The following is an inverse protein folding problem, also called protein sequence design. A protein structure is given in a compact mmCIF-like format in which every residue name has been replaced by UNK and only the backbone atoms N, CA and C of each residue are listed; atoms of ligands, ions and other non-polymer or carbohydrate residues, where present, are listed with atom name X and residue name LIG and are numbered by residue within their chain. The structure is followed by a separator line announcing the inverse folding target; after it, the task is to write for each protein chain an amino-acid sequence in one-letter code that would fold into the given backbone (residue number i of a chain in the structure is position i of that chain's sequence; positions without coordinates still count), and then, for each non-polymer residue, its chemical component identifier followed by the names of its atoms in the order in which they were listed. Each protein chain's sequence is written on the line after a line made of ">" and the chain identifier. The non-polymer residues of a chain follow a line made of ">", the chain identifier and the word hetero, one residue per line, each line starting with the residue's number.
data_IF_619420748332
#
_entry.id   IF_619420748332
#
_cell.length_a   1.000
_cell.length_b   1.000
_cell.length_c   1.000
_cell.angle_alpha   90.00
_cell.angle_beta   90.00
_cell.angle_gamma   90.00
#
_symmetry.space_group_name_H-M   'P 1'
#
loop_
_entity.id
_entity.type
_entity.pdbx_description
1 polymer ?
#
# COMPACT_ATOMS: atom_id res chain seq x y z
N UNK A 1 -8.24 10.37 8.24
CA UNK A 1 -9.53 11.08 7.51
C UNK A 1 -10.49 11.74 8.36
N UNK A 2 -11.31 11.08 9.44
CA UNK A 2 -11.97 12.12 10.12
C UNK A 2 -11.50 13.70 11.21
N UNK A 3 -10.16 13.07 11.41
CA UNK A 3 -9.62 14.33 11.51
C UNK A 3 -9.05 15.15 10.44
N UNK A 4 -8.68 14.86 9.62
CA UNK A 4 -8.39 15.67 8.46
C UNK A 4 -9.38 16.31 8.18
N UNK A 5 -10.57 16.01 7.63
CA UNK A 5 -12.10 16.39 7.39
C UNK A 5 -12.65 17.46 8.23
N UNK A 6 -12.46 17.12 9.43
CA UNK A 6 -12.57 18.09 10.63
C UNK A 6 -11.71 19.62 10.42
N UNK A 7 -10.36 19.20 10.53
CA UNK A 7 -9.63 20.24 10.47
C UNK A 7 -9.23 21.01 8.94
N UNK A 8 -9.93 20.96 8.02
CA UNK A 8 -10.12 21.30 6.92
C UNK A 8 -11.67 22.16 6.27
N UNK A 9 -12.62 21.22 7.30
CA UNK A 9 -14.41 21.53 6.87
C UNK A 9 -14.68 20.75 5.91
N UNK A 10 -13.96 19.79 4.84
CA UNK A 10 -14.25 18.80 4.07
C UNK A 10 -14.94 17.66 4.10
N UNK A 11 -16.13 17.38 3.73
CA UNK A 11 -16.92 16.08 3.78
C UNK A 11 -16.18 14.95 3.32
N UNK A 12 -16.15 14.16 4.35
CA UNK A 12 -15.36 12.82 4.50
C UNK A 12 -15.46 12.15 3.25
N UNK A 13 -16.78 12.35 2.76
CA UNK A 13 -16.90 11.02 1.92
C UNK A 13 -16.25 11.25 0.26
N UNK A 14 -15.88 12.63 0.16
CA UNK A 14 -15.18 13.14 -1.08
C UNK A 14 -13.79 13.18 -0.97
N UNK A 15 -13.02 12.26 0.38
CA UNK A 15 -11.64 12.15 0.88
C UNK A 15 -11.73 10.60 0.36
N UNK A 16 -10.23 10.53 -0.24
CA UNK A 16 -9.92 9.58 -0.33
C UNK A 16 -8.24 9.54 0.53
N UNK A 17 -7.17 8.16 0.13
CA UNK A 17 -6.10 8.16 0.51
C UNK A 17 -4.47 8.69 -0.93
N UNK A 18 -4.28 9.36 -1.26
CA UNK A 18 -3.02 9.67 -1.65
C UNK A 18 -2.35 8.76 -1.13
N UNK A 19 -1.48 7.85 -1.86
CA UNK A 19 -0.41 6.85 -1.32
C UNK A 19 0.98 7.15 -2.08
N UNK A 20 2.04 7.86 -1.27
CA UNK A 20 3.00 7.38 -1.95
C UNK A 20 4.65 6.90 -1.06
N UNK A 21 4.60 6.17 -1.57
CA UNK A 21 6.57 5.37 -1.29
C UNK A 21 7.34 6.63 -0.66
N UNK A 22 8.11 6.69 0.13
CA UNK A 22 9.01 7.21 1.00
C UNK A 22 10.54 6.42 0.43
N UNK A 23 10.84 6.40 -0.60
CA UNK A 23 12.13 5.88 -1.56
C UNK A 23 13.59 6.36 -0.72
N UNK A 24 13.04 7.29 -0.45
CA UNK A 24 14.66 7.91 0.06
C UNK A 24 14.61 7.78 2.02
N UNK A 25 13.77 7.38 2.47
CA UNK A 25 13.79 6.41 3.69
C UNK A 25 14.46 5.59 3.75
N UNK A 26 15.68 5.49 4.08
CA UNK A 26 16.76 4.20 4.20
C UNK A 26 16.84 4.22 5.27
N UNK A 27 17.30 3.07 6.13
CA UNK A 27 16.96 3.03 7.59
C UNK A 27 16.25 2.29 8.39
N UNK A 28 16.42 2.32 9.96
CA UNK A 28 15.10 1.72 10.35
C UNK A 28 14.18 2.85 10.51
N UNK A 29 12.97 2.27 10.41
CA UNK A 29 11.38 3.00 10.42
C UNK A 29 11.17 3.73 11.10
N UNK A 30 12.38 3.83 12.45
CA UNK A 30 12.00 4.46 13.62
C UNK A 30 12.66 5.65 13.47
N UNK A 31 13.20 6.41 12.45
CA UNK A 31 13.60 8.11 11.93
C UNK A 31 12.58 8.89 11.52
N UNK A 32 11.61 7.97 11.02
CA UNK A 32 10.30 9.06 11.12
C UNK A 32 9.84 9.70 11.93
N UNK A 33 10.72 10.13 12.82
CA UNK A 33 10.36 10.62 14.41
C UNK A 33 9.36 11.85 14.09
N UNK A 34 9.35 12.83 13.08
CA UNK A 34 8.24 13.91 13.25
C UNK A 34 7.16 13.27 12.48
N UNK A 35 5.70 12.95 12.70
CA UNK A 35 4.85 13.03 12.10
C UNK A 35 4.50 13.70 10.78
N UNK A 36 4.21 13.88 10.35
CA UNK A 36 3.34 14.50 9.12
C UNK A 36 2.54 15.68 9.55
N UNK A 37 2.49 16.42 9.04
CA UNK A 37 1.36 17.94 8.85
C UNK A 37 0.01 16.68 8.96
N UNK A 38 0.06 16.34 7.35
CA UNK A 38 -1.32 15.47 7.13
C UNK A 38 -1.43 13.91 6.98
N UNK A 39 -2.13 13.47 7.44
CA UNK A 39 -2.32 12.13 6.93
C UNK A 39 -1.37 11.29 7.79
N UNK A 40 -0.42 9.95 7.63
CA UNK A 40 -0.16 8.84 8.25
C UNK A 40 0.99 8.31 6.97
N UNK A 41 2.32 8.14 8.33
CA UNK A 41 3.00 7.11 7.68
C UNK A 41 2.65 5.84 8.18
N UNK A 42 2.83 4.58 7.20
CA UNK A 42 2.56 3.15 7.53
C UNK A 42 4.17 2.46 6.91
N UNK A 43 4.57 1.52 7.44
CA UNK A 43 5.44 0.66 7.07
C UNK A 43 5.34 -0.29 7.63
N UNK A 44 6.56 -1.50 7.94
CA UNK A 44 6.42 -2.57 7.86
C UNK A 44 5.17 -3.79 6.91
N UNK A 45 5.27 -3.28 5.55
CA UNK A 45 4.38 -3.84 4.90
C UNK A 45 5.31 -4.84 3.86
N UNK A 46 4.45 -5.73 3.37
CA UNK A 46 5.76 -7.18 2.71
C UNK A 46 4.94 -7.01 1.72
N UNK A 47 5.63 -7.21 0.55
CA UNK A 47 5.37 -7.95 -0.88
C UNK A 47 5.05 -9.38 -0.80
N UNK A 48 4.30 -10.31 -2.15
CA UNK A 48 4.75 -11.29 -1.85
C UNK A 48 4.58 -11.35 -3.50
N UNK A 49 5.68 -12.11 -4.60
CA UNK A 49 5.13 -12.05 -6.43
C UNK A 49 5.78 -11.19 -6.72
N UNK A 50 6.78 -9.88 -6.05
CA UNK A 50 7.61 -8.84 -6.85
C UNK A 50 8.53 -8.14 -5.43
N UNK A 51 9.25 -7.18 -6.22
CA UNK A 51 9.72 -6.73 -5.22
C UNK A 51 9.46 -5.40 -6.03
N UNK A 52 9.90 -4.19 -4.92
CA UNK A 52 9.80 -2.87 -4.83
C UNK A 52 11.05 -2.51 -4.97
N UNK A 53 11.53 -1.70 -6.66
CA UNK A 53 13.07 -1.21 -6.79
C UNK A 53 12.83 0.57 -6.32
N UNK A 54 13.88 0.64 -5.09
CA UNK A 54 13.80 1.97 -4.57
C UNK A 54 14.60 2.80 -5.65
N UNK A 55 15.41 2.50 -6.60
CA UNK A 55 15.84 3.01 -7.05
C UNK A 55 15.22 3.46 -8.25
N UNK A 56 14.25 2.88 -9.00
CA UNK A 56 13.28 3.08 -9.97
C UNK A 56 12.41 3.43 -9.91
N UNK A 57 12.02 3.02 -8.16
CA UNK A 57 10.67 3.83 -8.06
C UNK A 57 9.49 2.59 -8.38
N UNK A 58 9.14 2.02 -8.57
CA UNK A 58 8.79 1.04 -9.34
C UNK A 58 8.66 -0.73 -8.50
N UNK A 59 7.74 -1.45 -9.10
CA UNK A 59 7.52 -2.45 -9.06
C UNK A 59 8.61 -3.37 -9.85
N UNK A 60 9.42 -4.65 -9.27
CA UNK A 60 9.89 -5.46 -10.32
C UNK A 60 10.06 -6.89 -10.16
N UNK A 61 10.11 -7.92 -10.63
CA UNK A 61 10.16 -9.02 -10.29
C UNK A 61 11.26 -9.38 -9.00
N UNK A 62 10.43 -10.79 -8.65
CA UNK A 62 11.33 -10.97 -7.09
C UNK A 62 12.41 -11.56 -7.48
N UNK A 63 13.64 -11.86 -6.61
CA UNK A 63 14.86 -12.28 -7.07
C UNK A 63 14.74 -13.66 -6.57
N UNK A 64 15.51 -14.50 -7.41
CA UNK A 64 15.55 -15.99 -6.83
C UNK A 64 15.59 -16.32 -5.51
N UNK A 65 14.77 -17.25 -4.59
CA UNK A 65 14.54 -17.32 -3.57
C UNK A 65 13.92 -16.03 -2.12
N UNK A 66 13.41 -15.45 -3.22
CA UNK A 66 13.22 -14.15 -1.59
C UNK A 66 11.48 -14.24 -2.30
N UNK A 67 11.10 -14.74 -1.28
CA UNK A 67 8.90 -15.42 -1.19
C UNK A 67 8.85 -13.77 -0.99
N UNK A 68 9.22 -12.86 0.14
CA UNK A 68 8.62 -11.74 0.50
C UNK A 68 9.97 -10.63 0.73
N UNK A 69 9.13 -9.07 0.20
CA UNK A 69 10.37 -8.50 0.18
C UNK A 69 9.64 -7.34 0.93
N UNK A 70 10.20 -6.72 1.91
CA UNK A 70 9.42 -5.18 2.05
C UNK A 70 9.19 -3.96 1.15
N UNK A 71 8.56 -3.50 1.31
CA UNK A 71 8.10 -2.35 1.05
C UNK A 71 8.76 -0.93 2.00
N UNK A 72 8.92 0.33 1.36
CA UNK A 72 9.71 1.22 1.92
C UNK A 72 8.10 2.01 2.94
N UNK A 73 8.48 2.59 3.50
CA UNK A 73 7.13 3.62 4.43
C UNK A 73 6.80 4.13 3.10
N UNK A 74 5.76 4.18 3.65
CA UNK A 74 4.64 4.91 2.53
C UNK A 74 3.60 5.93 2.97
N UNK A 75 3.28 7.22 2.90
CA UNK A 75 2.65 8.43 3.35
C UNK A 75 1.25 7.94 2.74
N UNK A 76 0.45 8.13 3.63
CA UNK A 76 -1.06 8.15 3.13
C UNK A 76 -1.73 9.44 3.33
N UNK A 77 -1.74 10.61 2.63
CA UNK A 77 -2.30 11.91 2.80
C UNK A 77 -3.88 11.84 2.27
N UNK A 78 -4.94 12.03 3.07
CA UNK A 78 -6.25 12.44 2.63
C UNK A 78 -6.09 13.48 1.41
N UNK A 79 -6.85 13.10 0.57
CA UNK A 79 -7.32 14.21 -0.87
C UNK A 79 -8.55 14.18 -0.97
N UNK A 80 -9.24 15.09 -1.43
CA UNK A 80 -10.18 15.87 -1.99
C UNK A 80 -10.01 15.42 -3.36
N UNK A 81 -11.82 14.65 -3.89
CA UNK A 81 -11.50 14.36 -5.38
C UNK A 81 -10.50 14.29 -6.16
N UNK A 82 -9.61 13.08 -5.69
CA UNK A 82 -8.06 12.69 -6.11
C UNK A 82 -8.96 11.58 -7.09
N UNK A 83 -7.71 11.17 -8.27
CA UNK A 83 -8.32 10.47 -9.13
C UNK A 83 -6.42 9.58 -9.38
N UNK A 84 -7.34 8.14 -8.96
CA UNK A 84 -6.00 7.44 -9.15
C UNK A 84 -5.13 6.91 -10.44
N UNK A 85 -3.66 6.92 -10.58
CA UNK A 85 -3.29 6.63 -12.11
C UNK A 85 -3.58 5.59 -12.31
N UNK A 86 -4.20 5.28 -13.29
CA UNK A 86 -4.33 3.95 -13.72
C UNK A 86 -3.66 2.97 -14.23
N UNK A 87 -2.40 3.56 -14.74
CA UNK A 87 -1.19 2.43 -14.93
C UNK A 87 -0.76 2.22 -13.51
N UNK A 88 -0.78 2.98 -12.08
CA UNK A 88 -0.59 2.29 -11.03
C UNK A 88 -1.57 1.00 -10.99
N UNK A 89 -0.30 -0.20 -10.44
CA UNK A 89 -1.14 -1.54 -9.97
C UNK A 89 -1.98 -1.69 -8.99
N UNK A 90 -2.96 -1.42 -8.79
CA UNK A 90 -3.74 -1.75 -7.25
C UNK A 90 -3.45 -3.08 -6.81
N UNK A 91 -2.70 -3.14 -5.85
CA UNK A 91 -2.03 -4.49 -5.14
C UNK A 91 -2.64 -4.31 -4.37
N UNK A 92 -3.79 -5.78 -3.80
CA UNK A 92 -4.28 -5.89 -2.40
C UNK A 92 -3.29 -6.19 -1.67
N UNK A 93 -3.98 -5.62 -0.01
CA UNK A 93 -3.30 -5.65 1.08
C UNK A 93 -3.87 -6.66 1.95
N UNK A 94 -3.42 -7.40 2.72
CA UNK A 94 -4.08 -8.07 3.64
C UNK A 94 -3.53 -8.25 4.61
N UNK A 95 -4.50 -9.24 5.74
CA UNK A 95 -3.82 -9.16 7.02
C UNK A 95 -2.88 -10.41 7.36
N UNK A 96 -3.46 -11.58 6.97
CA UNK A 96 -3.11 -12.88 6.79
C UNK A 96 -2.17 -13.54 5.72
N UNK A 97 -1.31 -14.30 5.50
CA UNK A 97 -0.38 -14.98 4.56
C UNK A 97 -1.24 -15.34 3.63
N UNK A 98 -2.02 -16.81 4.46
CA UNK A 98 -2.64 -17.53 3.49
C UNK A 98 -4.19 -16.83 2.79
N UNK A 99 -4.34 -15.53 3.37
CA UNK A 99 -5.53 -14.83 2.14
C UNK A 99 -6.69 -15.15 2.49
N UNK A 100 -6.88 -16.09 4.10
CA UNK A 100 -8.40 -16.33 3.94
C UNK A 100 -8.89 -16.02 4.75
N UNK A 101 -10.45 -15.51 4.62
CA UNK A 101 -11.09 -14.35 5.70
C UNK A 101 -12.44 -15.32 5.31
N UNK A 102 -13.38 -14.65 6.57
CA UNK A 102 -15.06 -15.02 6.42
C UNK A 102 -15.38 -13.93 5.27
N UNK A 103 -15.84 -14.35 4.48
CA UNK A 103 -16.81 -13.54 3.70
C UNK A 103 -17.96 -13.03 4.14
N UNK A 104 -18.00 -11.50 4.46
CA UNK A 104 -18.78 -10.65 5.42
C UNK A 104 -20.13 -10.99 4.23
N UNK A 105 -21.23 -10.59 4.80
CA UNK A 105 -22.52 -10.34 3.89
C UNK A 105 -22.70 -9.58 2.98
N UNK A 106 -21.82 -8.57 3.36
CA UNK A 106 -21.16 -7.26 1.92
C UNK A 106 -20.09 -7.56 1.02
N UNK A 107 -20.04 -9.02 1.18
CA UNK A 107 -18.90 -9.62 0.24
C UNK A 107 -17.54 -9.29 0.42
N UNK A 108 -17.09 -8.46 1.40
CA UNK A 108 -16.09 -8.19 1.65
C UNK A 108 -15.57 -9.21 2.57
N UNK A 109 -14.53 -9.49 2.56
CA UNK A 109 -13.46 -10.20 3.08
C UNK A 109 -12.95 -9.93 4.72
N UNK A 110 -13.33 -10.19 5.68
CA UNK A 110 -12.68 -10.10 6.75
C UNK A 110 -10.76 -9.74 6.91
N UNK A 111 -10.28 -10.44 5.62
CA UNK A 111 -8.90 -10.01 5.68
C UNK A 111 -8.38 -9.13 5.03
N UNK A 112 -9.05 -8.73 3.68
CA UNK A 112 -8.94 -7.57 3.33
C UNK A 112 -8.84 -6.10 3.54
N UNK A 113 -7.74 -5.26 3.48
CA UNK A 113 -7.79 -4.38 4.00
C UNK A 113 -7.80 -2.68 3.50
N UNK A 114 -7.18 -2.72 2.09
CA UNK A 114 -7.24 -1.74 1.22
C UNK A 114 -6.26 -2.07 -0.30
N UNK A 115 -6.32 -1.54 -1.30
CA UNK A 115 -5.55 -1.53 -2.01
C UNK A 115 -4.26 -0.69 -2.14
N UNK A 116 -3.50 -0.72 -2.48
CA UNK A 116 -2.05 -0.08 -2.41
C UNK A 116 -1.68 -0.11 -3.96
N UNK A 117 -1.82 1.45 -4.39
CA UNK A 117 -1.13 1.84 -5.63
C UNK A 117 0.16 2.00 -5.47
N UNK A 118 0.92 0.91 -6.16
CA UNK A 118 2.08 0.18 -6.96
C UNK A 118 3.00 1.06 -8.24
N UNK A 119 3.39 2.20 -8.28
CA UNK A 119 3.94 2.23 -9.90
C UNK A 119 4.83 1.28 -10.31
N UNK A 120 4.28 1.01 -11.83
CA UNK A 120 5.32 -0.29 -12.84
C UNK A 120 5.24 0.68 -14.01
N UNK A 121 6.16 -0.06 -14.58
CA UNK A 121 6.58 0.20 -16.06
C UNK A 121 6.36 -0.86 -17.04
N UNK A 122 5.63 -2.20 -16.38
CA UNK A 122 5.20 -3.15 -16.93
C UNK A 122 3.66 -3.26 -16.89
N UNK A 123 2.59 -3.58 -17.78
CA UNK A 123 1.58 -3.97 -17.73
C UNK A 123 0.81 -4.36 -16.75
N UNK A 124 0.17 -4.22 -16.17
CA UNK A 124 -0.98 -4.36 -15.25
C UNK A 124 -1.49 -5.74 -14.70
N UNK A 125 -1.87 -6.20 -16.39
CA UNK A 125 -1.72 -7.35 -16.06
C UNK A 125 -0.83 -8.44 -15.83
N UNK A 126 0.29 -7.84 -16.27
CA UNK A 126 1.22 -9.10 -15.06
C UNK A 126 1.14 -9.36 -13.98
N UNK A 127 0.90 -8.17 -13.23
CA UNK A 127 1.39 -7.86 -11.47
C UNK A 127 -0.52 -9.17 -11.46
N UNK A 128 -1.41 -8.69 -11.90
CA UNK A 128 -2.36 -9.48 -11.20
C UNK A 128 -2.41 -11.00 -11.68
N UNK A 129 -1.93 -11.17 -13.25
CA UNK A 129 -1.42 -12.86 -13.43
C UNK A 129 -0.30 -13.52 -12.36
N UNK A 130 0.56 -12.71 -11.33
CA UNK A 130 1.27 -13.32 -10.85
C UNK A 130 0.96 -13.22 -9.51
N UNK A 131 0.18 -12.39 -9.26
CA UNK A 131 -1.11 -12.71 -7.79
C UNK A 131 -0.04 -12.15 -6.66
N UNK A 132 0.45 -10.85 -7.14
CA UNK A 132 1.03 -9.90 -6.44
C UNK A 132 0.44 -9.17 -5.29
N UNK A 133 0.39 -9.49 -4.17
CA UNK A 133 -0.05 -9.34 -2.95
C UNK A 133 1.03 -8.44 -1.76
N UNK A 134 0.29 -7.38 -1.26
CA UNK A 134 0.69 -7.06 -0.10
C UNK A 134 0.35 -7.59 1.22
N UNK A 135 1.03 -7.50 2.31
CA UNK A 135 0.85 -7.51 3.75
C UNK A 135 1.08 -6.79 4.81
N UNK A 136 0.53 -6.78 6.20
CA UNK A 136 0.96 -6.09 7.23
C UNK A 136 1.58 -6.88 8.06
N UNK A 137 1.75 -8.42 7.79
CA UNK A 137 2.43 -9.23 8.80
C UNK A 137 2.62 -10.72 8.09
N UNK A 138 3.60 -11.12 8.30
CA UNK A 138 4.74 -12.53 7.99
C UNK A 138 4.41 -13.51 8.84
N UNK A 139 4.56 -13.37 10.00
CA UNK A 139 3.53 -14.47 11.04
C UNK A 139 2.53 -13.62 11.68
N UNK A 140 1.54 -14.70 12.29
CA UNK A 140 0.56 -14.26 13.05
C UNK A 140 1.18 -15.36 14.48
#
# INVERSE_FOLDING_TARGET
>A
MQNYARKYGEEIDLLSFSQRTLDEVVGPQRELRKPPEDGVYIYGLFLEGARWDRGLTQLEDSRPKELFTELPPMWFLPLKDRRPDPLDYRCPCYKVLSRRGTLLTTGHSTNFVLYLELRTDQSVGKWIKAGVAAFLALKH
#
